data_IF_429540551915
#
_entry.id   IF_429540551915
#
_cell.length_a   1.000
_cell.length_b   1.000
_cell.length_c   1.000
_cell.angle_alpha   90.00
_cell.angle_beta   90.00
_cell.angle_gamma   90.00
#
_symmetry.space_group_name_H-M   'P 1'
#
loop_
_entity.id
_entity.type
_entity.pdbx_description
1 polymer ?
#
# COMPACT_ATOMS: atom_id res chain seq x y z
N UNK A 1 -2.74 -25.28 -18.71
CA UNK A 1 -2.28 -25.76 -20.05
C UNK A 1 -0.93 -26.34 -19.97
N UNK A 2 -0.79 -27.18 -20.35
CA UNK A 2 0.76 -27.79 -20.53
C UNK A 2 1.72 -27.08 -21.31
N UNK A 3 2.64 -26.71 -21.20
CA UNK A 3 3.79 -26.02 -22.36
C UNK A 3 4.02 -26.58 -23.73
N UNK A 4 3.60 -27.91 -23.58
CA UNK A 4 3.38 -28.53 -24.66
C UNK A 4 2.43 -27.82 -25.87
N UNK A 5 1.30 -27.86 -24.89
CA UNK A 5 -0.12 -27.17 -25.62
C UNK A 5 0.07 -25.95 -26.40
N UNK A 6 1.00 -25.24 -25.86
CA UNK A 6 0.86 -23.86 -25.64
C UNK A 6 2.02 -23.64 -26.70
N UNK A 7 3.06 -24.49 -27.04
CA UNK A 7 3.68 -24.35 -28.10
C UNK A 7 3.23 -25.13 -29.57
N UNK A 8 2.38 -26.33 -29.01
CA UNK A 8 1.53 -26.67 -30.57
C UNK A 8 0.86 -25.71 -31.29
N UNK A 9 0.17 -24.87 -30.32
CA UNK A 9 -0.49 -23.96 -31.14
C UNK A 9 -0.26 -22.66 -32.10
N UNK A 10 1.24 -22.31 -31.44
CA UNK A 10 1.94 -21.46 -32.20
C UNK A 10 2.30 -21.81 -34.21
N UNK A 11 2.32 -21.47 -34.61
CA UNK A 11 3.03 -21.08 -35.97
C UNK A 11 4.26 -21.42 -35.55
N UNK A 12 4.86 -22.04 -36.88
CA UNK A 12 5.93 -22.83 -37.32
C UNK A 12 7.50 -22.07 -37.50
N UNK A 13 6.69 -20.26 -37.94
CA UNK A 13 7.29 -19.68 -37.94
C UNK A 13 7.99 -19.09 -36.39
N UNK A 14 7.12 -18.63 -36.02
CA UNK A 14 7.31 -18.39 -34.35
C UNK A 14 8.00 -19.27 -33.15
N UNK A 15 8.17 -20.62 -33.55
CA UNK A 15 9.01 -21.69 -33.30
C UNK A 15 10.22 -21.60 -33.36
N UNK A 16 10.14 -20.89 -34.59
CA UNK A 16 11.87 -20.79 -35.06
C UNK A 16 11.97 -19.40 -34.19
N UNK A 17 12.05 -18.17 -34.72
CA UNK A 17 12.17 -17.59 -33.97
C UNK A 17 12.80 -17.44 -32.33
N UNK A 18 11.90 -18.46 -31.59
CA UNK A 18 11.56 -18.43 -30.10
C UNK A 18 13.41 -19.40 -30.84
N UNK A 19 13.74 -20.38 -31.25
CA UNK A 19 14.60 -20.99 -31.42
C UNK A 19 16.19 -20.05 -31.30
N UNK A 20 16.09 -19.37 -32.70
CA UNK A 20 16.97 -18.36 -32.86
C UNK A 20 17.25 -17.41 -31.81
N UNK A 21 16.20 -16.69 -31.23
CA UNK A 21 16.78 -16.19 -29.88
C UNK A 21 17.22 -16.99 -28.53
N UNK A 22 17.50 -18.36 -28.48
CA UNK A 22 17.57 -19.40 -27.86
C UNK A 22 19.28 -19.54 -28.25
N UNK A 23 20.06 -19.46 -29.34
CA UNK A 23 20.81 -20.00 -29.99
C UNK A 23 21.05 -21.31 -30.33
N UNK A 24 19.73 -22.18 -30.71
CA UNK A 24 19.34 -23.29 -30.81
C UNK A 24 19.30 -23.43 -32.51
N UNK A 25 20.40 -24.74 -32.53
CA UNK A 25 20.25 -25.14 -34.66
C UNK A 25 19.03 -25.79 -34.44
N UNK A 26 18.40 -24.66 -35.40
CA UNK A 26 16.76 -25.05 -35.87
C UNK A 26 16.42 -25.39 -37.35
N UNK A 27 18.05 -24.95 -37.99
CA UNK A 27 17.61 -25.64 -39.73
C UNK A 27 17.36 -26.52 -39.84
N UNK A 28 16.25 -26.92 -40.49
CA UNK A 28 15.64 -28.08 -41.66
C UNK A 28 14.78 -29.39 -40.52
N UNK A 29 14.16 -28.30 -39.03
CA UNK A 29 13.48 -29.27 -38.19
C UNK A 29 11.92 -29.06 -38.17
N UNK A 30 11.28 -30.00 -37.91
CA UNK A 30 10.07 -30.36 -38.38
C UNK A 30 9.35 -29.71 -37.41
N UNK A 31 8.20 -29.60 -37.18
CA UNK A 31 7.20 -28.80 -35.79
C UNK A 31 7.44 -29.18 -34.92
N UNK A 32 7.39 -30.71 -34.89
CA UNK A 32 7.30 -31.67 -33.80
C UNK A 32 8.51 -31.54 -32.99
N UNK A 33 9.82 -31.37 -33.59
CA UNK A 33 10.86 -32.06 -33.46
C UNK A 33 11.32 -30.73 -32.55
N UNK A 34 11.17 -29.49 -32.97
CA UNK A 34 10.95 -27.96 -32.96
C UNK A 34 10.83 -27.94 -31.50
N UNK A 35 9.37 -28.40 -30.76
CA UNK A 35 8.65 -28.41 -30.09
C UNK A 35 9.54 -28.94 -28.64
N UNK A 36 9.58 -30.50 -29.00
CA UNK A 36 10.66 -31.21 -28.11
C UNK A 36 12.23 -30.69 -27.96
N UNK A 37 12.61 -29.79 -29.07
CA UNK A 37 14.44 -29.05 -28.67
C UNK A 37 13.83 -28.03 -27.51
N UNK A 38 12.35 -27.43 -27.86
CA UNK A 38 11.92 -25.63 -26.74
C UNK A 38 12.00 -26.57 -25.63
N UNK A 39 11.37 -27.70 -25.25
CA UNK A 39 10.89 -28.26 -24.40
C UNK A 39 11.80 -28.67 -23.42
N UNK A 40 12.89 -29.51 -23.76
CA UNK A 40 14.09 -29.83 -23.63
C UNK A 40 15.35 -28.55 -22.85
N UNK A 41 15.01 -27.45 -23.21
CA UNK A 41 15.65 -26.07 -22.99
C UNK A 41 14.77 -25.74 -21.82
N UNK A 42 13.54 -25.86 -22.60
CA UNK A 42 12.29 -24.99 -21.70
C UNK A 42 12.30 -25.30 -19.82
N UNK A 43 12.84 -26.34 -20.11
CA UNK A 43 12.87 -26.78 -18.54
C UNK A 43 14.33 -25.96 -17.36
N UNK A 44 14.97 -25.33 -18.59
CA UNK A 44 15.77 -24.66 -17.94
C UNK A 44 15.46 -22.76 -18.25
N UNK A 45 14.27 -22.11 -18.87
CA UNK A 45 13.86 -21.25 -19.05
C UNK A 45 11.97 -21.18 -18.89
N UNK A 46 11.69 -21.80 -18.64
CA UNK A 46 10.00 -21.47 -18.48
C UNK A 46 9.43 -21.55 -16.57
N UNK A 47 10.24 -20.74 -16.19
CA UNK A 47 10.62 -20.40 -14.61
C UNK A 47 10.32 -19.13 -14.85
N UNK A 48 9.76 -18.20 -15.28
CA UNK A 48 9.65 -16.47 -15.44
C UNK A 48 8.29 -16.15 -16.27
N UNK A 49 7.50 -16.53 -15.26
CA UNK A 49 6.23 -15.13 -15.27
C UNK A 49 4.73 -16.14 -14.39
N UNK A 50 5.81 -15.84 -13.11
CA UNK A 50 4.48 -16.24 -11.88
C UNK A 50 5.23 -15.21 -11.09
N UNK A 51 4.34 -15.09 -9.59
CA UNK A 51 5.31 -13.39 -8.77
C UNK A 51 6.05 -14.20 -8.00
N UNK A 52 7.18 -13.89 -8.09
CA UNK A 52 8.59 -14.49 -7.64
C UNK A 52 8.60 -13.44 -6.21
N UNK A 53 7.92 -14.55 -5.14
CA UNK A 53 7.15 -14.33 -3.88
C UNK A 53 7.53 -15.71 -3.24
N UNK A 54 7.58 -17.17 -3.95
CA UNK A 54 7.37 -17.96 -2.99
C UNK A 54 8.73 -19.15 -3.47
N UNK A 55 9.53 -18.65 -4.25
CA UNK A 55 10.79 -19.67 -4.68
C UNK A 55 12.19 -19.17 -4.29
N UNK A 56 12.32 -18.73 -3.19
CA UNK A 56 13.47 -18.22 -2.87
C UNK A 56 14.13 -18.63 -1.36
N UNK A 57 13.45 -19.85 -1.79
CA UNK A 57 13.44 -20.54 -0.17
C UNK A 57 13.63 -21.67 -0.42
N UNK A 58 14.52 -22.26 -2.13
CA UNK A 58 15.02 -23.63 -2.49
C UNK A 58 15.80 -23.47 -3.34
N UNK A 59 17.03 -23.46 -3.27
CA UNK A 59 18.27 -23.46 -3.44
C UNK A 59 19.36 -22.47 -3.74
N UNK A 60 20.47 -22.52 -2.95
CA UNK A 60 21.33 -22.42 -3.07
C UNK A 60 22.67 -22.74 -2.29
N UNK A 61 23.03 -23.70 -3.42
CA UNK A 61 24.56 -24.68 -2.73
C UNK A 61 25.34 -23.51 -2.85
N UNK A 62 26.57 -23.40 -1.79
CA UNK A 62 28.03 -23.15 -2.32
C UNK A 62 28.68 -22.83 -3.76
N UNK A 63 29.30 -21.53 -3.51
CA UNK A 63 30.33 -21.26 -3.83
C UNK A 63 30.80 -20.13 -4.63
N UNK A 64 31.87 -18.90 -3.73
CA UNK A 64 32.61 -18.24 -4.38
C UNK A 64 31.81 -16.42 -4.83
N UNK A 65 31.72 -15.55 -3.50
CA UNK A 65 31.88 -14.70 -4.27
C UNK A 65 32.54 -13.33 -2.98
N UNK A 66 33.14 -12.70 -3.02
CA UNK A 66 33.91 -11.72 -2.28
C UNK A 66 33.62 -10.92 -1.21
N UNK A 67 33.94 -11.26 -0.09
CA UNK A 67 33.74 -10.12 1.64
C UNK A 67 33.36 -8.87 1.06
N UNK A 68 32.11 -8.33 0.87
CA UNK A 68 32.13 -6.88 1.43
C UNK A 68 31.31 -6.77 3.13
N UNK A 69 31.97 -6.02 3.63
CA UNK A 69 31.88 -6.31 5.12
C UNK A 69 30.51 -5.13 5.35
N UNK A 70 29.79 -5.84 6.24
CA UNK A 70 28.96 -5.66 8.01
C UNK A 70 28.11 -4.33 7.40
N UNK A 71 27.13 -4.97 7.96
CA UNK A 71 26.08 -4.21 9.16
C UNK A 71 25.07 -5.06 9.74
N UNK A 72 24.75 -5.07 11.05
CA UNK A 72 24.44 -5.59 12.03
C UNK A 72 23.58 -7.00 11.62
N UNK A 73 24.46 -7.74 12.50
CA UNK A 73 23.73 -9.11 12.94
C UNK A 73 22.52 -8.91 13.93
N UNK A 74 21.40 -8.50 13.75
CA UNK A 74 20.44 -8.73 14.51
C UNK A 74 20.06 -9.58 15.35
N UNK A 75 20.69 -10.39 16.48
CA UNK A 75 20.21 -11.81 16.91
C UNK A 75 19.34 -11.60 17.67
N UNK A 76 18.15 -11.60 17.16
CA UNK A 76 17.06 -12.07 17.98
C UNK A 76 17.26 -12.72 19.29
N UNK A 77 17.19 -11.84 19.88
CA UNK A 77 16.88 -12.61 21.72
C UNK A 77 15.99 -13.19 21.95
N UNK A 78 16.30 -14.45 22.67
CA UNK A 78 14.49 -15.14 23.35
C UNK A 78 13.81 -14.25 24.35
N UNK A 79 12.50 -14.24 23.58
CA UNK A 79 11.64 -13.04 24.60
C UNK A 79 11.39 -11.54 23.72
N UNK A 80 12.10 -11.09 22.93
CA UNK A 80 11.73 -9.70 22.22
C UNK A 80 10.79 -9.82 21.74
N UNK A 81 10.35 -8.79 22.27
CA UNK A 81 8.91 -8.14 21.56
C UNK A 81 8.86 -7.38 19.88
N UNK A 82 7.85 -7.59 19.43
CA UNK A 82 8.20 -6.35 18.11
C UNK A 82 6.83 -5.84 17.99
N UNK A 83 6.29 -4.66 17.71
CA UNK A 83 5.51 -4.03 17.18
C UNK A 83 5.18 -3.98 15.37
N UNK A 84 4.08 -4.34 14.99
CA UNK A 84 3.94 -3.60 13.55
C UNK A 84 2.77 -3.72 13.05
N UNK A 85 2.30 -3.36 11.70
CA UNK A 85 1.16 -3.13 11.20
C UNK A 85 0.87 -4.43 10.36
N UNK A 86 -0.09 -5.03 10.44
CA UNK A 86 0.00 -6.66 10.10
C UNK A 86 -0.95 -6.40 8.77
N UNK A 87 -0.17 -6.74 7.69
CA UNK A 87 -0.29 -7.02 6.12
C UNK A 87 -0.88 -8.31 6.12
N UNK A 88 -1.95 -8.94 5.39
CA UNK A 88 -2.10 -10.04 5.49
C UNK A 88 -1.93 -10.39 3.87
N UNK A 89 -1.86 -11.28 3.53
CA UNK A 89 -1.76 -11.80 2.15
C UNK A 89 -2.57 -12.99 1.71
N UNK A 90 -2.88 -13.26 0.25
CA UNK A 90 -4.21 -13.80 -0.30
C UNK A 90 -4.05 -15.32 0.32
N UNK A 91 -2.96 -16.34 0.67
CA UNK A 91 -2.89 -16.94 1.06
C UNK A 91 -3.12 -17.07 2.44
N UNK A 92 -3.23 -16.17 3.32
CA UNK A 92 -4.14 -16.12 4.30
C UNK A 92 -2.86 -15.95 5.61
N UNK A 93 -1.74 -15.81 5.34
CA UNK A 93 -0.79 -15.52 6.18
C UNK A 93 -0.54 -14.11 6.41
N UNK A 94 -0.01 -13.50 7.32
CA UNK A 94 0.55 -11.80 6.99
C UNK A 94 1.93 -11.88 7.20
N UNK A 95 2.34 -10.54 7.18
CA UNK A 95 3.93 -9.54 8.21
C UNK A 95 3.22 -8.91 8.79
N UNK A 96 4.21 -8.69 9.99
CA UNK A 96 3.37 -7.56 10.66
C UNK A 96 5.04 -6.89 9.82
N UNK A 97 4.61 -5.26 9.61
CA UNK A 97 5.40 -4.26 8.70
C UNK A 97 6.17 -3.94 10.16
N UNK A 98 7.14 -4.04 10.64
CA UNK A 98 8.10 -3.27 11.37
C UNK A 98 8.59 -1.87 10.80
N UNK A 99 8.58 -1.67 9.98
CA UNK A 99 9.66 -0.39 9.41
C UNK A 99 9.02 0.56 8.48
N UNK A 100 7.47 0.65 8.98
CA UNK A 100 6.42 1.51 8.22
C UNK A 100 5.64 0.54 8.06
N UNK A 101 4.65 0.81 6.42
CA UNK A 101 3.65 0.07 5.84
C UNK A 101 4.76 -0.40 4.54
N UNK A 102 5.76 -0.35 4.45
CA UNK A 102 6.44 -1.59 2.81
C UNK A 102 7.43 -2.89 3.83
N UNK A 103 7.13 -3.79 2.65
CA UNK A 103 7.63 -4.63 3.25
C UNK A 103 9.41 -4.24 3.57
N UNK A 104 9.90 -4.82 4.79
CA UNK A 104 11.29 -4.57 4.90
C UNK A 104 12.08 -5.74 5.57
N UNK A 105 13.02 -6.01 6.18
CA UNK A 105 14.01 -6.95 6.58
C UNK A 105 14.36 -7.27 8.03
N UNK A 106 12.76 -6.60 8.56
CA UNK A 106 12.84 -6.50 10.09
C UNK A 106 11.29 -7.24 10.30
N UNK A 107 10.82 -7.38 9.16
CA UNK A 107 9.06 -7.91 9.54
C UNK A 107 9.34 -9.27 9.97
N UNK A 108 8.27 -9.46 10.88
CA UNK A 108 7.78 -10.87 11.32
C UNK A 108 6.53 -11.67 10.47
N UNK A 109 6.64 -12.63 10.65
CA UNK A 109 5.88 -13.38 9.56
C UNK A 109 4.67 -13.67 10.59
N UNK A 110 3.62 -13.60 10.52
CA UNK A 110 2.30 -14.02 11.52
C UNK A 110 1.84 -15.67 10.62
N UNK A 111 1.46 -16.44 11.61
CA UNK A 111 0.98 -17.59 10.96
C UNK A 111 -0.48 -17.19 10.81
N UNK A 112 -1.18 -17.97 9.49
CA UNK A 112 -2.77 -17.88 9.42
C UNK A 112 -3.03 -18.38 9.91
N UNK A 113 -2.80 -19.32 11.24
CA UNK A 113 -3.41 -19.91 12.42
C UNK A 113 -3.70 -18.94 13.32
N UNK A 114 -3.34 -18.40 14.13
CA UNK A 114 -3.02 -17.21 14.79
C UNK A 114 -3.86 -15.85 13.90
N UNK A 115 -3.88 -15.40 13.25
CA UNK A 115 -4.50 -14.42 12.25
C UNK A 115 -6.01 -15.07 12.84
N UNK A 116 -6.35 -16.53 12.43
CA UNK A 116 -8.01 -16.71 12.37
C UNK A 116 -8.04 -16.90 13.39
N UNK A 117 -6.99 -17.31 15.14
CA UNK A 117 -7.60 -17.42 16.42
C UNK A 117 -8.02 -16.51 16.96
N UNK A 118 -7.28 -15.22 16.33
CA UNK A 118 -7.54 -13.93 17.36
C UNK A 118 -8.21 -13.20 16.25
N UNK A 119 -8.69 -13.62 15.59
CA UNK A 119 -9.44 -12.45 14.65
C UNK A 119 -8.79 -11.53 14.00
N UNK A 120 -7.59 -11.39 13.78
CA UNK A 120 -6.74 -10.37 13.54
C UNK A 120 -6.74 -9.86 11.70
N UNK A 121 -7.07 -8.40 11.33
CA UNK A 121 -7.11 -7.87 10.32
C UNK A 121 -6.51 -7.32 9.82
N UNK A 122 -6.58 -7.10 8.42
CA UNK A 122 -5.48 -6.25 7.70
C UNK A 122 -5.52 -5.17 8.39
N UNK A 123 -3.83 -4.57 8.57
CA UNK A 123 -4.34 -3.06 9.42
C UNK A 123 -4.29 -3.03 10.89
N UNK A 124 -4.42 -4.16 11.40
CA UNK A 124 -3.80 -4.27 12.71
C UNK A 124 -3.13 -3.59 13.13
N UNK A 125 -2.34 -2.78 14.43
CA UNK A 125 -1.42 -2.93 15.23
C UNK A 125 -0.84 -4.15 16.08
N UNK A 126 -0.27 -4.86 15.64
CA UNK A 126 0.37 -6.09 16.75
C UNK A 126 1.42 -5.94 17.44
N UNK A 127 1.34 -6.38 18.47
CA UNK A 127 2.48 -6.25 19.35
C UNK A 127 2.97 -8.18 20.13
N UNK A 128 3.78 -8.30 20.02
CA UNK A 128 3.93 -9.96 20.83
C UNK A 128 5.50 -10.07 20.45
N UNK A 129 5.74 -11.26 21.49
CA UNK A 129 6.77 -11.92 21.80
C UNK A 129 7.23 -12.55 20.34
N UNK A 130 8.27 -12.36 19.59
CA UNK A 130 8.63 -13.31 18.77
C UNK A 130 9.83 -13.95 18.82
N UNK A 131 9.79 -15.18 17.58
CA UNK A 131 10.73 -16.53 18.17
C UNK A 131 11.62 -16.14 16.64
N UNK A 132 13.27 -16.61 16.87
CA UNK A 132 14.59 -16.74 15.95
C UNK A 132 14.01 -17.22 14.95
N UNK A 133 13.90 -17.42 13.36
CA UNK A 133 13.78 -17.79 11.99
C UNK A 133 14.68 -19.78 12.75
N UNK A 134 14.15 -20.09 11.75
CA UNK A 134 14.16 -21.41 11.61
C UNK A 134 15.50 -21.89 10.65
N UNK A 135 15.99 -22.71 10.58
CA UNK A 135 17.05 -23.38 9.44
C UNK A 135 16.49 -22.95 7.48
N UNK A 136 15.29 -22.88 8.05
CA UNK A 136 14.89 -22.08 6.43
C UNK A 136 13.96 -21.16 6.14
N UNK A 137 13.64 -20.34 6.80
CA UNK A 137 13.33 -19.28 7.65
C UNK A 137 13.85 -17.90 7.28
N UNK A 138 13.28 -17.42 6.36
CA UNK A 138 13.99 -15.40 5.97
C UNK A 138 13.73 -14.98 7.27
N UNK A 139 12.51 -15.17 8.24
CA UNK A 139 11.64 -13.97 8.94
C UNK A 139 11.32 -14.34 10.12
N UNK A 140 11.87 -13.95 11.17
CA UNK A 140 11.01 -14.18 12.90
C UNK A 140 9.67 -14.38 12.76
N UNK A 141 9.53 -14.98 13.52
CA UNK A 141 8.09 -15.18 13.33
C UNK A 141 6.93 -14.90 14.69
N UNK A 142 5.90 -14.65 15.14
CA UNK A 142 5.30 -14.15 15.66
C UNK A 142 4.54 -15.52 16.62
N UNK A 143 4.81 -15.40 18.03
CA UNK A 143 4.85 -16.69 18.57
C UNK A 143 3.67 -16.64 19.43
N UNK A 144 3.02 -15.46 19.70
CA UNK A 144 1.56 -15.23 20.40
C UNK A 144 1.33 -13.57 20.16
N UNK A 145 0.00 -13.00 20.13
CA UNK A 145 -0.02 -11.31 19.81
C UNK A 145 -0.24 -11.23 21.42
N UNK A 146 0.54 -10.56 21.90
CA UNK A 146 0.42 -9.74 23.68
C UNK A 146 -0.53 -8.71 23.62
N UNK A 147 -0.60 -8.07 22.75
CA UNK A 147 -1.90 -6.99 21.86
C UNK A 147 -2.17 -6.79 20.64
N UNK A 148 -3.12 -6.01 20.48
CA UNK A 148 -3.91 -5.72 19.18
C UNK A 148 -4.49 -4.31 19.09
N UNK A 149 -3.80 -3.94 18.65
CA UNK A 149 -4.32 -1.80 18.87
C UNK A 149 -4.75 -1.38 20.13
N UNK A 150 -3.50 -1.71 21.48
CA UNK A 150 -3.44 -2.07 22.46
C UNK A 150 -4.26 -2.31 23.31
N UNK A 151 -4.87 -3.20 23.01
CA UNK A 151 -5.69 -3.79 23.48
C UNK A 151 -5.67 -5.37 23.84
N UNK A 152 -6.24 -5.83 24.73
CA UNK A 152 -6.18 -7.92 24.78
C UNK A 152 -6.96 -8.12 22.98
N UNK A 153 -6.06 -9.31 22.84
CA UNK A 153 -6.94 -9.79 21.41
C UNK A 153 -8.04 -10.89 21.78
N UNK A 154 -8.13 -11.14 22.84
CA UNK A 154 -9.48 -11.94 23.22
C UNK A 154 -10.57 -10.48 22.89
N UNK A 155 -10.39 -9.50 22.73
CA UNK A 155 -11.39 -8.64 22.78
C UNK A 155 -11.90 -8.43 21.49
N UNK A 156 -10.90 -9.15 20.56
CA UNK A 156 -11.28 -8.60 19.16
C UNK A 156 -12.68 -9.38 18.40
N UNK A 157 -12.79 -10.71 19.26
CA UNK A 157 -13.92 -11.40 18.87
C UNK A 157 -15.47 -10.24 18.99
N UNK A 158 -15.50 -9.23 19.50
CA UNK A 158 -16.49 -8.33 19.51
C UNK A 158 -16.30 -7.39 18.76
N UNK A 159 -15.37 -7.10 18.33
CA UNK A 159 -14.96 -5.83 17.04
C UNK A 159 -16.31 -5.77 15.79
N UNK A 160 -16.93 -5.11 15.57
CA UNK A 160 -17.64 -4.80 14.78
C UNK A 160 -16.96 -4.29 13.87
N UNK A 161 -17.26 -5.09 11.91
CA UNK A 161 -16.29 -4.38 10.88
C UNK A 161 -16.63 -3.61 10.02
N UNK A 162 -16.15 -2.31 9.69
CA UNK A 162 -15.98 -1.16 9.53
C UNK A 162 -17.27 -1.12 8.08
N UNK A 163 -17.39 -1.89 7.06
CA UNK A 163 -18.51 -1.79 6.21
C UNK A 163 -20.24 -2.01 6.97
N UNK A 164 -19.68 -2.27 8.39
CA UNK A 164 -21.17 -3.07 8.88
C UNK A 164 -21.84 -1.64 9.72
N UNK A 165 -20.96 -0.55 9.78
CA UNK A 165 -21.00 0.39 10.74
C UNK A 165 -21.88 1.30 10.07
N UNK A 166 -22.56 2.15 10.47
CA UNK A 166 -23.43 2.88 9.92
C UNK A 166 -23.02 4.31 9.83
N UNK A 167 -22.96 4.52 8.65
CA UNK A 167 -22.75 5.85 8.17
C UNK A 167 -23.32 7.13 8.26
N UNK A 168 -22.78 8.10 8.36
CA UNK A 168 -23.88 9.87 8.85
C UNK A 168 -22.85 10.69 8.11
N UNK A 169 -23.73 11.60 8.02
CA UNK A 169 -23.04 13.03 7.13
C UNK A 169 -22.48 13.18 8.29
N UNK A 170 -21.38 14.20 7.67
CA UNK A 170 -20.36 15.35 9.09
C UNK A 170 -21.08 16.16 9.57
N UNK A 171 -21.15 15.91 10.98
CA UNK A 171 -22.11 17.20 11.82
C UNK A 171 -21.50 17.65 12.49
N UNK A 172 -20.25 17.10 13.06
CA UNK A 172 -19.11 17.87 13.77
C UNK A 172 -18.08 18.32 12.75
N UNK A 173 -17.71 19.83 13.37
CA UNK A 173 -16.29 20.45 12.45
C UNK A 173 -15.07 20.29 12.63
N UNK A 174 -14.44 19.70 12.18
CA UNK A 174 -12.48 20.20 12.21
C UNK A 174 -12.53 21.64 11.73
N UNK A 175 -12.37 22.61 12.93
CA UNK A 175 -11.60 24.13 13.25
C UNK A 175 -10.46 24.03 12.53
N UNK A 176 -9.98 24.61 11.61
CA UNK A 176 -8.88 25.02 11.26
C UNK A 176 -7.77 26.13 11.71
N UNK A 177 -9.22 27.39 11.88
CA UNK A 177 -8.52 28.58 12.75
C UNK A 177 -7.94 28.19 14.17
N UNK A 178 -6.41 28.70 14.29
CA UNK A 178 -6.01 28.51 15.35
C UNK A 178 -6.06 29.58 16.35
N UNK A 179 -6.19 29.81 17.54
CA UNK A 179 -6.66 30.87 18.24
C UNK A 179 -5.68 31.19 18.53
N UNK A 180 -5.45 32.67 18.79
CA UNK A 180 -4.07 33.40 18.77
C UNK A 180 -3.14 33.32 17.99
N UNK A 181 -3.58 32.97 16.72
CA UNK A 181 -2.39 32.85 15.23
C UNK A 181 -2.99 33.59 14.36
N UNK A 182 -3.26 35.30 14.57
CA UNK A 182 -3.95 35.85 13.71
C UNK A 182 -2.97 35.87 11.80
N UNK A 183 -1.73 35.63 12.20
CA UNK A 183 -0.79 35.09 10.65
C UNK A 183 -1.48 33.86 9.84
N UNK A 184 -2.11 32.73 10.81
CA UNK A 184 -2.14 31.37 9.86
C UNK A 184 -4.05 31.74 9.63
N UNK A 185 -3.48 32.42 7.89
CA UNK A 185 -4.87 32.94 7.09
C UNK A 185 -5.53 31.67 6.89
N UNK A 186 -4.97 30.96 6.00
CA UNK A 186 -5.29 29.63 5.48
C UNK A 186 -6.07 28.95 6.04
N UNK A 187 -5.94 28.26 7.20
CA UNK A 187 -7.34 28.10 7.88
C UNK A 187 -8.62 28.49 8.22
N UNK A 188 -8.42 30.08 8.07
CA UNK A 188 -9.18 31.03 8.42
C UNK A 188 -10.04 31.16 7.03
N UNK A 189 -9.53 30.84 6.31
CA UNK A 189 -9.65 31.66 4.21
C UNK A 189 -10.92 29.52 4.77
N UNK A 190 -10.22 28.66 5.04
CA UNK A 190 -10.92 27.20 4.28
C UNK A 190 -12.06 27.37 5.53
N UNK A 191 -12.24 27.62 6.41
CA UNK A 191 -13.01 27.69 7.83
C UNK A 191 -14.47 28.53 7.27
N UNK A 192 -14.19 29.37 6.57
CA UNK A 192 -15.12 30.34 6.01
C UNK A 192 -15.67 30.12 4.53
N UNK A 193 -14.98 29.53 3.87
CA UNK A 193 -15.36 29.15 2.07
C UNK A 193 -15.48 27.69 2.36
N UNK A 194 -15.00 26.47 3.08
CA UNK A 194 -14.90 25.03 3.07
C UNK A 194 -14.35 24.73 3.56
N UNK A 195 -15.64 24.66 4.69
CA UNK A 195 -15.56 24.07 6.38
C UNK A 195 -15.17 22.64 6.17
N UNK A 196 -14.91 22.14 7.07
CA UNK A 196 -14.55 20.42 7.02
C UNK A 196 -15.51 19.52 8.15
N UNK A 197 -15.56 19.24 8.22
CA UNK A 197 -16.77 18.37 8.99
C UNK A 197 -15.93 16.96 9.28
N UNK A 198 -15.60 15.95 10.39
CA UNK A 198 -15.47 14.79 11.10
C UNK A 198 -16.44 13.30 9.84
N UNK A 199 -15.54 13.28 9.40
CA UNK A 199 -16.29 11.86 8.23
C UNK A 199 -16.51 12.50 6.92
N UNK A 200 -15.88 13.80 6.10
CA UNK A 200 -16.48 14.33 5.08
C UNK A 200 -14.95 14.04 4.23
N UNK A 201 -15.40 13.51 3.32
CA UNK A 201 -14.56 13.71 1.85
C UNK A 201 -14.35 15.39 1.31
N UNK A 202 -12.92 15.38 1.15
CA UNK A 202 -12.73 16.58 0.31
C UNK A 202 -11.70 16.52 -0.58
N UNK A 203 -11.98 17.58 -1.92
CA UNK A 203 -10.70 17.66 -2.68
C UNK A 203 -9.96 19.05 -2.57
N UNK A 204 -8.51 18.86 -2.34
CA UNK A 204 -7.63 20.24 -2.64
C UNK A 204 -7.04 19.99 -4.15
N UNK A 205 -8.06 20.84 -5.00
CA UNK A 205 -7.61 20.52 -6.59
C UNK A 205 -6.25 21.73 -7.04
N UNK A 206 -5.78 21.69 -7.52
CA UNK A 206 -4.76 22.67 -7.72
C UNK A 206 -4.02 22.49 -8.81
N UNK A 207 -3.52 23.52 -9.52
CA UNK A 207 -2.04 23.09 -10.89
C UNK A 207 -0.84 22.73 -10.36
N UNK A 208 0.00 22.22 -10.75
CA UNK A 208 1.31 22.25 -10.17
C UNK A 208 2.07 23.25 -9.73
N UNK A 209 3.15 23.01 -8.44
CA UNK A 209 3.64 24.13 -7.73
C UNK A 209 2.73 25.36 -7.59
N UNK A 210 1.30 25.37 -7.25
CA UNK A 210 0.77 26.07 -6.31
C UNK A 210 0.53 26.19 -5.16
N UNK A 211 1.69 25.22 -4.40
CA UNK A 211 1.73 25.60 -3.01
C UNK A 211 0.83 24.22 -2.48
N UNK A 212 0.42 23.35 -2.79
CA UNK A 212 -0.36 22.39 -2.46
C UNK A 212 0.03 21.53 -0.91
N UNK A 213 1.70 21.28 -0.50
CA UNK A 213 2.33 21.15 0.14
C UNK A 213 2.09 21.87 1.39
N UNK A 214 2.18 23.29 1.21
CA UNK A 214 1.95 24.26 2.10
C UNK A 214 0.46 24.48 2.48
N UNK A 215 -0.54 24.01 2.06
CA UNK A 215 -1.76 23.99 2.37
C UNK A 215 -2.21 22.69 3.19
N UNK A 216 -1.41 21.98 2.67
CA UNK A 216 -1.76 20.13 3.34
C UNK A 216 -0.95 20.48 4.65
N UNK A 217 0.15 21.00 5.08
CA UNK A 217 0.99 21.24 6.31
C UNK A 217 -0.33 21.95 6.99
N UNK A 218 -0.38 23.33 6.70
CA UNK A 218 -1.47 24.09 7.23
C UNK A 218 -2.46 23.08 7.94
N UNK A 219 -3.17 22.81 7.08
CA UNK A 219 -4.57 21.64 7.10
C UNK A 219 -4.38 21.14 8.63
N UNK A 220 -3.06 20.09 8.33
CA UNK A 220 -2.11 19.44 9.53
C UNK A 220 -2.13 19.86 10.44
N UNK A 221 -1.30 20.45 10.36
CA UNK A 221 -0.79 21.78 11.90
C UNK A 221 -1.95 22.00 12.78
N UNK A 222 -3.07 22.92 12.28
CA UNK A 222 -4.38 23.93 12.93
C UNK A 222 -5.30 22.10 12.96
N UNK A 223 -5.10 20.92 12.53
CA UNK A 223 -6.23 19.78 13.10
C UNK A 223 -5.58 19.39 14.11
N UNK A 224 -3.84 19.39 13.88
CA UNK A 224 -3.36 18.75 15.60
C UNK A 224 -3.55 19.39 16.98
N UNK A 225 -3.26 21.19 16.16
CA UNK A 225 -3.56 21.80 17.33
C UNK A 225 -4.70 22.21 17.90
N UNK A 226 -5.53 22.06 17.19
CA UNK A 226 -7.31 22.39 17.83
C UNK A 226 -8.03 20.96 18.08
N UNK A 227 -7.63 19.73 17.60
CA UNK A 227 -8.52 18.83 17.69
C UNK A 227 -7.24 17.64 18.43
N UNK A 228 -6.60 17.58 19.09
CA UNK A 228 -4.80 16.39 19.29
C UNK A 228 -5.51 15.05 20.01
N UNK A 229 -6.84 14.95 19.96
CA UNK A 229 -7.68 13.73 19.67
C UNK A 229 -7.48 12.79 18.66
N UNK A 230 -7.47 13.54 17.40
CA UNK A 230 -7.27 13.14 16.24
C UNK A 230 -6.32 12.71 15.97
N UNK A 231 -6.38 11.53 15.31
CA UNK A 231 -5.51 10.01 14.68
C UNK A 231 -5.11 10.76 12.83
N UNK A 232 -3.91 11.71 12.85
CA UNK A 232 -3.68 12.28 11.77
C UNK A 232 -2.72 11.20 10.89
N UNK A 233 -3.18 10.64 9.71
CA UNK A 233 -1.70 9.87 9.11
C UNK A 233 -1.88 11.17 7.77
N UNK A 234 -0.72 11.47 7.04
CA UNK A 234 -0.38 12.04 5.79
C UNK A 234 0.16 10.58 4.87
N UNK A 235 -0.59 10.85 3.86
CA UNK A 235 -0.18 9.61 2.75
C UNK A 235 0.29 9.96 1.96
N UNK A 236 1.68 9.91 1.29
CA UNK A 236 2.13 10.41 0.56
C UNK A 236 2.73 9.53 -0.57
N UNK A 237 2.43 9.31 -1.75
CA UNK A 237 2.65 8.45 -3.03
C UNK A 237 3.21 9.10 -4.35
N UNK A 238 3.74 8.13 -4.67
CA UNK A 238 5.21 9.08 -5.76
C UNK A 238 5.68 10.21 -5.87
N UNK A 239 6.11 10.74 -4.49
CA UNK A 239 6.16 12.02 -4.24
C UNK A 239 7.88 12.00 -3.88
N UNK A 240 8.62 13.29 -3.62
CA UNK A 240 9.89 13.59 -3.56
C UNK A 240 10.65 13.10 -2.18
N UNK A 241 11.21 12.43 -2.07
CA UNK A 241 12.46 12.29 -0.69
C UNK A 241 12.38 13.27 0.28
N UNK A 242 12.65 14.44 -0.61
CA UNK A 242 12.72 15.90 -0.14
C UNK A 242 11.30 16.25 0.90
N UNK A 243 10.68 16.11 -0.07
CA UNK A 243 9.53 16.30 0.13
C UNK A 243 8.80 15.88 1.02
N UNK A 244 8.83 14.35 1.27
CA UNK A 244 8.53 13.47 2.28
C UNK A 244 9.33 14.16 3.83
N UNK A 245 10.46 14.39 3.23
CA UNK A 245 11.53 14.63 5.24
C UNK A 245 10.88 15.63 5.38
N UNK A 246 10.60 16.68 4.50
CA UNK A 246 10.17 18.12 4.65
C UNK A 246 8.60 18.06 5.76
N UNK A 247 7.79 17.05 5.13
CA UNK A 247 6.70 16.83 5.80
C UNK A 247 6.90 15.77 7.42
N UNK A 248 7.75 15.17 6.82
CA UNK A 248 7.93 14.23 8.81
C UNK A 248 8.31 15.20 9.86
N UNK A 249 9.30 16.35 9.16
CA UNK A 249 9.49 17.11 10.24
C UNK A 249 8.71 18.66 10.91
N UNK A 250 7.91 18.98 9.32
CA UNK A 250 6.93 20.09 9.74
C UNK A 250 5.33 19.45 10.50
N UNK A 251 5.04 18.37 10.18
CA UNK A 251 3.56 17.52 10.84
C UNK A 251 3.79 16.70 12.06
N UNK A 252 3.08 16.88 12.78
CA UNK A 252 2.98 16.47 14.30
C UNK A 252 1.62 15.37 13.92
N UNK A 253 1.98 14.17 13.33
CA UNK A 253 1.43 13.37 12.60
C UNK A 253 1.55 11.69 11.64
N UNK A 254 1.66 10.71 11.73
CA UNK A 254 1.75 9.61 11.68
C UNK A 254 1.94 9.52 9.50
N UNK A 255 2.89 10.17 9.10
CA UNK A 255 3.53 10.08 7.84
C UNK A 255 4.02 9.14 7.28
N UNK A 256 3.16 8.46 6.25
CA UNK A 256 3.22 7.15 5.69
C UNK A 256 3.08 7.60 3.83
N UNK A 257 4.52 6.99 3.46
CA UNK A 257 4.99 7.30 1.63
C UNK A 257 5.54 6.22 1.33
N UNK A 258 5.32 6.57 0.19
CA UNK A 258 5.86 5.83 -1.10
C UNK A 258 6.80 6.55 -1.43
N UNK A 259 8.45 6.93 -2.35
CA UNK A 259 8.60 7.94 -2.76
C UNK A 259 9.03 7.33 -4.51
N UNK A 260 8.79 8.30 -5.37
CA UNK A 260 8.86 8.50 -6.82
C UNK A 260 9.74 6.88 -7.14
N UNK A 261 11.18 6.89 -6.98
CA UNK A 261 12.24 5.74 -6.77
C UNK A 261 11.27 4.64 -6.89
N UNK A 262 10.27 4.17 -6.75
CA UNK A 262 10.09 2.96 -6.29
C UNK A 262 8.95 2.65 -7.06
N UNK A 263 8.94 0.62 -7.05
CA UNK A 263 8.13 0.55 -8.60
C UNK A 263 6.37 0.76 -7.96
N UNK A 264 5.66 0.85 -8.89
CA UNK A 264 3.78 1.08 -9.23
C UNK A 264 3.16 0.44 -7.93
N UNK A 265 3.52 -1.15 -7.86
CA UNK A 265 3.03 -2.15 -6.69
C UNK A 265 3.74 -1.44 -5.66
N UNK A 266 3.90 -0.98 -5.19
CA UNK A 266 4.68 -0.58 -3.60
C UNK A 266 4.00 0.54 -3.29
N UNK A 267 4.04 1.87 -4.23
CA UNK A 267 2.77 2.56 -4.00
C UNK A 267 1.77 2.42 -3.71
N UNK A 268 0.84 1.29 -4.17
CA UNK A 268 -0.29 0.28 -4.17
C UNK A 268 -0.70 -0.21 -2.86
N UNK A 269 0.49 -1.07 -2.84
CA UNK A 269 0.50 -1.70 -1.32
C UNK A 269 0.59 -0.73 -0.02
N UNK A 270 1.70 0.09 -0.20
CA UNK A 270 1.10 1.15 1.48
C UNK A 270 0.15 2.01 1.21
N UNK A 271 -0.44 2.69 0.24
CA UNK A 271 -1.90 3.23 0.23
C UNK A 271 -2.66 2.42 0.29
N UNK A 272 -2.80 1.01 0.42
CA UNK A 272 -3.83 0.23 0.99
C UNK A 272 -3.65 -0.13 1.91
N UNK A 273 -2.46 -0.75 2.81
CA UNK A 273 -2.73 -1.10 4.00
C UNK A 273 -2.87 0.44 4.86
N UNK A 274 -2.26 1.88 4.65
CA UNK A 274 -3.15 2.74 5.36
C UNK A 274 -4.11 2.92 5.24
N UNK A 275 -4.96 2.55 4.25
CA UNK A 275 -6.71 2.91 4.46
C UNK A 275 -7.39 2.07 5.61
N UNK A 276 -6.29 0.55 5.28
CA UNK A 276 -6.87 -0.58 6.10
C UNK A 276 -6.40 0.03 7.31
N UNK A 277 -5.43 0.37 8.18
CA UNK A 277 -4.77 1.30 9.11
C UNK A 277 -6.19 2.03 9.92
N UNK A 278 -6.48 2.66 8.77
CA UNK A 278 -7.37 3.95 9.25
C UNK A 278 -8.88 3.36 9.51
N UNK A 279 -9.57 2.37 8.81
CA UNK A 279 -10.14 1.58 9.24
C UNK A 279 -10.44 0.84 10.57
N UNK A 280 -9.15 0.45 11.04
CA UNK A 280 -8.97 -0.13 12.20
C UNK A 280 -9.00 0.44 13.31
N UNK A 281 -8.73 2.21 13.31
CA UNK A 281 -9.18 2.85 14.39
C UNK A 281 -9.73 3.60 14.29
N UNK A 282 -10.59 3.61 13.15
CA UNK A 282 -11.77 3.96 12.99
C UNK A 282 -13.18 2.78 14.04
N UNK A 283 -13.32 2.15 14.10
CA UNK A 283 -13.73 0.82 14.34
C UNK A 283 -13.42 0.20 16.00
N UNK A 284 -12.30 1.55 16.32
CA UNK A 284 -12.39 1.54 18.11
C UNK A 284 -13.19 2.85 18.39
N UNK A 285 -13.66 3.50 17.59
CA UNK A 285 -14.01 4.77 17.77
C UNK A 285 -13.17 5.94 17.97
N UNK A 286 -12.37 5.60 17.40
CA UNK A 286 -11.31 7.00 16.66
C UNK A 286 -11.90 8.04 15.94
N UNK A 287 -11.69 9.31 16.15
CA UNK A 287 -11.42 10.13 14.99
C UNK A 287 -10.26 10.16 14.10
N UNK A 288 -10.38 9.97 12.65
CA UNK A 288 -9.09 9.56 11.79
C UNK A 288 -8.82 10.80 10.95
N UNK A 289 -7.90 11.47 10.22
CA UNK A 289 -7.85 12.69 9.12
C UNK A 289 -6.81 11.49 8.20
N UNK A 290 -7.05 11.44 7.15
CA UNK A 290 -5.91 11.55 6.09
C UNK A 290 -5.96 12.38 5.22
N UNK A 291 -4.28 12.92 5.30
CA UNK A 291 -3.77 13.62 4.39
C UNK A 291 -3.43 13.34 3.01
N UNK A 292 -4.01 12.71 1.83
CA UNK A 292 -3.69 12.20 0.95
C UNK A 292 -3.02 12.78 -0.34
N UNK A 293 -1.36 12.70 -0.64
CA UNK A 293 -1.13 13.45 -1.62
C UNK A 293 -0.09 12.69 -2.43
N UNK A 294 -1.10 12.30 -3.57
CA UNK A 294 -1.95 12.51 -4.52
C UNK A 294 -3.18 11.92 -4.80
N UNK A 295 -4.19 11.92 -4.90
CA UNK A 295 -4.91 10.95 -5.62
C UNK A 295 -4.74 10.50 -7.16
N UNK A 296 -4.77 11.88 -7.64
CA UNK A 296 -3.86 11.73 -9.70
C UNK A 296 -2.93 10.46 -9.39
N UNK A 297 -1.61 10.80 -8.42
CA UNK A 297 -0.57 9.88 -8.64
C UNK A 297 -1.01 8.21 -8.17
N UNK A 298 -1.62 8.22 -7.05
CA UNK A 298 -2.08 7.00 -6.45
C UNK A 298 -3.25 6.25 -7.76
N UNK A 299 -3.41 7.14 -8.65
CA UNK A 299 -4.61 6.46 -9.33
C UNK A 299 -3.37 6.15 -11.00
N UNK A 300 -2.45 7.20 -11.22
CA UNK A 300 -1.45 6.39 -12.12
C UNK A 300 -1.16 4.92 -11.19
N UNK A 301 -0.34 5.18 -10.29
CA UNK A 301 0.17 4.05 -9.49
C UNK A 301 -0.34 2.83 -9.88
N UNK A 302 -2.19 2.89 -9.57
CA UNK A 302 -2.69 1.25 -10.01
C UNK A 302 -3.15 1.37 -11.45
N UNK A 303 -2.88 2.05 -12.26
CA UNK A 303 -3.18 1.74 -13.60
C UNK A 303 -1.83 1.35 -13.75
N UNK A 304 -0.71 1.55 -13.84
CA UNK A 304 0.63 0.75 -14.00
C UNK A 304 0.36 -0.44 -13.03
N UNK A 305 0.31 -0.68 -11.87
CA UNK A 305 0.51 -2.12 -11.16
C UNK A 305 -0.40 -2.71 -11.82
N UNK A 306 -1.87 -2.55 -12.65
CA UNK A 306 -2.91 -3.51 -12.76
C UNK A 306 -2.49 -4.34 -13.90
N UNK A 307 -2.71 -5.64 -14.32
CA UNK A 307 -2.79 -5.86 -15.23
C UNK A 307 -4.01 -5.14 -16.23
N UNK A 308 -3.39 -5.16 -17.84
CA UNK A 308 -4.55 -4.51 -18.90
C UNK A 308 -6.16 -5.79 -19.18
N UNK A 309 -7.06 -4.89 -18.26
CA UNK A 309 -8.42 -5.25 -18.55
C UNK A 309 -8.87 -5.06 -20.06
N UNK A 310 -8.57 -4.57 -21.00
CA UNK A 310 -8.79 -4.10 -22.31
C UNK A 310 -9.98 -2.68 -22.75
N UNK A 311 -10.46 -2.73 -21.63
CA UNK A 311 -11.21 -1.44 -21.05
C UNK A 311 -10.52 -0.20 -20.67
N UNK A 312 -10.02 0.21 -21.51
CA UNK A 312 -9.27 1.91 -21.29
C UNK A 312 -10.26 2.91 -22.07
N UNK A 313 -10.32 4.05 -20.46
CA UNK A 313 -10.84 5.19 -20.77
C UNK A 313 -10.21 6.48 -21.31
N UNK A 314 -10.33 7.40 -21.72
CA UNK A 314 -9.83 8.40 -22.25
C UNK A 314 -8.79 8.53 -21.75
N UNK A 315 -7.79 9.46 -21.94
CA UNK A 315 -6.19 9.28 -21.89
C UNK A 315 -5.38 8.21 -21.38
N UNK A 316 -5.96 6.59 -21.77
CA UNK A 316 -5.10 5.92 -21.08
C UNK A 316 -5.22 4.78 -19.84
N UNK A 317 -6.50 5.43 -19.49
CA UNK A 317 -6.25 4.63 -18.21
C UNK A 317 -7.47 3.81 -18.19
N UNK A 318 -6.78 2.47 -17.26
CA UNK A 318 -7.74 1.60 -17.73
C UNK A 318 -9.23 1.90 -16.35
N UNK A 319 -10.52 1.09 -17.20
CA UNK A 319 -11.45 1.23 -16.21
C UNK A 319 -11.94 0.64 -14.65
N UNK A 320 -10.44 -0.66 -14.44
CA UNK A 320 -10.37 -1.37 -13.32
C UNK A 320 -9.47 -0.90 -12.29
N UNK A 321 -8.50 0.42 -13.01
CA UNK A 321 -7.22 0.98 -12.14
C UNK A 321 -8.29 2.16 -11.38
N UNK A 322 -9.33 2.90 -11.52
CA UNK A 322 -9.77 3.53 -10.73
C UNK A 322 -10.59 3.31 -9.75
N UNK A 323 -10.94 2.07 -9.63
CA UNK A 323 -12.13 1.64 -8.73
C UNK A 323 -11.15 1.23 -7.02
N UNK A 324 -9.84 1.25 -6.82
CA UNK A 324 -9.58 0.81 -5.59
C UNK A 324 -9.12 2.32 -4.95
N UNK A 325 -8.63 3.23 -6.12
CA UNK A 325 -8.90 4.64 -5.51
C UNK A 325 -10.10 5.32 -4.98
N UNK A 326 -11.10 4.78 -5.99
CA UNK A 326 -12.66 5.46 -5.55
C UNK A 326 -12.92 4.73 -3.87
N UNK A 327 -12.82 3.63 -4.06
CA UNK A 327 -13.00 2.48 -2.67
C UNK A 327 -12.38 3.46 -1.28
N UNK A 328 -11.12 4.00 -1.42
CA UNK A 328 -10.14 4.38 -1.05
C UNK A 328 -10.62 5.69 -0.60
N UNK A 329 -11.34 6.58 -1.11
CA UNK A 329 -11.79 7.95 -1.02
C UNK A 329 -13.16 7.93 -0.43
N UNK A 330 -13.69 6.81 -1.12
CA UNK A 330 -15.19 6.30 -0.57
C UNK A 330 -14.78 5.82 0.89
N UNK A 331 -14.11 5.82 1.76
CA UNK A 331 -14.19 5.28 2.98
C UNK A 331 -14.43 5.91 3.96
N UNK A 332 -14.23 7.12 3.47
CA UNK A 332 -14.45 8.45 4.09
C UNK A 332 -15.95 8.71 5.01
N UNK A 333 -16.56 8.62 5.87
CA UNK A 333 -17.92 8.43 6.83
C UNK A 333 -17.76 8.61 8.30
N UNK A 334 -18.91 9.65 8.43
CA UNK A 334 -18.84 9.69 10.16
C UNK A 334 -19.68 8.34 10.65
N UNK A 335 -19.52 8.02 11.91
CA UNK A 335 -20.25 6.64 12.36
C UNK A 335 -21.02 6.99 13.27
N UNK A 336 -22.26 6.43 13.38
CA UNK A 336 -23.11 6.45 14.58
C UNK A 336 -22.39 5.34 15.63
N UNK A 337 -22.74 6.17 16.84
CA UNK A 337 -22.15 5.64 17.87
C UNK A 337 -20.42 6.13 18.44
N UNK A 338 -19.77 6.95 17.40
CA UNK A 338 -18.37 7.35 17.68
C UNK A 338 -17.30 6.58 16.29
N UNK A 339 -16.39 7.51 16.50
CA UNK A 339 -15.47 7.43 15.40
C UNK A 339 -15.83 7.87 14.35
N UNK A 340 -15.24 8.47 13.08
CA UNK A 340 -15.00 9.20 11.73
C UNK A 340 -13.63 8.86 11.65
N UNK A 341 -13.92 8.46 9.91
CA UNK A 341 -12.80 8.62 8.70
C UNK A 341 -12.73 10.00 7.84
N UNK A 342 -12.31 10.47 7.86
CA UNK A 342 -12.52 11.98 7.52
C UNK A 342 -10.99 11.99 5.73
N UNK A 343 -11.63 12.19 5.02
CA UNK A 343 -9.81 11.91 3.27
C UNK A 343 -9.78 13.01 3.04
N UNK A 344 -9.25 13.79 3.09
CA UNK A 344 -8.65 15.06 2.10
C UNK A 344 -7.90 14.88 1.10
N UNK A 345 -7.93 14.40 -0.57
CA UNK A 345 -6.66 14.42 -1.25
C UNK A 345 -6.33 15.22 -1.66
N UNK A 346 -5.63 15.32 -2.60
CA UNK A 346 -4.83 16.05 -3.52
C UNK A 346 -5.30 15.85 -4.96
N UNK A 347 -5.75 16.93 -6.17
CA UNK A 347 -5.77 16.80 -7.50
C UNK A 347 -4.96 17.71 -8.02
N UNK A 348 -4.43 16.68 -8.92
CA UNK A 348 -3.76 17.96 -10.06
C UNK A 348 -4.77 18.04 -11.23
N UNK A 349 -4.57 19.60 -10.95
CA UNK A 349 -4.97 19.74 -12.77
C UNK A 349 -4.55 20.77 -13.37
N UNK A 350 -4.45 20.95 -14.97
CA UNK A 350 -3.64 21.69 -15.88
C UNK A 350 -2.37 21.27 -15.94
N UNK A 351 -2.32 19.82 -15.78
CA UNK A 351 -1.15 18.77 -16.42
C UNK A 351 -0.55 18.99 -17.58
N UNK A 352 -1.82 18.92 -18.34
CA UNK A 352 -1.83 18.73 -20.13
C UNK A 352 -1.81 17.17 -19.93
N UNK A 353 -1.87 16.40 -18.79
CA UNK A 353 -2.28 15.03 -19.43
C UNK A 353 -3.94 15.08 -19.33
N UNK A 354 -4.42 14.37 -20.49
CA UNK A 354 -5.66 13.67 -20.42
C UNK A 354 -6.04 12.41 -19.76
N UNK A 355 -5.28 11.79 -18.93
CA UNK A 355 -5.28 11.03 -18.00
C UNK A 355 -5.90 11.28 -16.73
N UNK A 356 -4.89 12.61 -16.59
CA UNK A 356 -4.98 13.46 -15.13
C UNK A 356 -6.64 14.27 -14.89
N UNK A 357 -7.14 14.56 -16.52
CA UNK A 357 -8.34 14.74 -16.38
C UNK A 357 -9.43 14.04 -16.25
N UNK A 358 -9.18 13.13 -16.46
CA UNK A 358 -10.23 11.60 -16.73
C UNK A 358 -10.12 11.38 -15.12
N UNK A 359 -8.95 11.22 -14.61
CA UNK A 359 -9.13 11.04 -13.16
C UNK A 359 -9.34 11.98 -11.96
N UNK A 360 -9.65 13.16 -12.28
CA UNK A 360 -10.23 14.40 -12.01
C UNK A 360 -11.54 14.44 -11.92
N UNK A 361 -12.18 14.08 -12.63
CA UNK A 361 -13.64 14.01 -13.55
C UNK A 361 -14.30 12.63 -12.46
N UNK A 362 -13.67 11.85 -12.63
CA UNK A 362 -13.84 10.72 -11.28
C UNK A 362 -13.59 10.81 -9.67
N UNK A 363 -13.68 11.46 -9.58
CA UNK A 363 -13.73 11.96 -7.86
C UNK A 363 -14.66 13.44 -8.45
#
# INVERSE_FOLDING_TARGET
MSARTQLQSKPIADLRAIAEGLDLEHKGLQKAKLIDLLLEQGDAVVETEEPIVAEVISKNDDSDLPSVVNSGDSQVKAGESREGILDILPEGYGFLRCSGYKPGDNDVYVPAGSIKKYRMRKGDLVEGPIRAPRQKEKFPALVEPKTVNGADPELLARRVDFNKLTPLFPDERLKLEVPGKPEKIVGRIIDLIAPIGKGQRGLIVSPPKAGKTTILKEIANSITANNPEVHLMVVLVDERPEEVTDMQRSVDGEVIFSTFDRPPEEHTQVSRLAIERAKRLTEEGKDVVILLDSITRLARAHNLASPASGRILSGGLDSTAITPVKQFFGAARNIEGGGSLTILGTALVETGSKMDEVIFEEF
#
